data_IF_084035072497
#
_entry.id   IF_084035072497
#
_cell.length_a   1.000
_cell.length_b   1.000
_cell.length_c   1.000
_cell.angle_alpha   90.00
_cell.angle_beta   90.00
_cell.angle_gamma   90.00
#
_symmetry.space_group_name_H-M   'P 1'
#
loop_
_entity.id
_entity.type
_entity.pdbx_description
1 polymer ?
#
# COMPACT_ATOMS: atom_id res chain seq x y z
N UNK A 1 5.32 11.28 37.39
CA UNK A 1 4.22 10.27 37.48
C UNK A 1 3.72 10.37 36.31
N UNK A 2 2.85 9.02 35.86
CA UNK A 2 2.53 9.06 34.47
C UNK A 2 1.25 8.44 34.61
N UNK A 3 0.19 8.92 33.86
CA UNK A 3 -1.16 8.15 33.63
C UNK A 3 -1.29 6.95 32.85
N UNK A 4 -1.44 6.00 33.20
CA UNK A 4 -2.18 4.55 32.30
C UNK A 4 -3.91 4.59 32.30
N UNK A 5 -3.92 4.35 31.03
CA UNK A 5 -5.85 4.53 30.32
C UNK A 5 -6.32 3.06 30.08
N UNK A 6 -6.96 2.74 31.40
CA UNK A 6 -7.92 1.36 30.82
C UNK A 6 -9.43 1.87 30.53
N UNK A 7 -9.64 1.45 29.55
CA UNK A 7 -11.17 1.29 29.56
C UNK A 7 -11.71 2.74 29.28
N UNK A 8 -10.82 3.77 29.02
CA UNK A 8 -10.72 5.25 28.79
C UNK A 8 -10.72 5.95 29.90
N UNK A 9 -10.27 5.34 31.04
CA UNK A 9 -10.42 5.93 31.96
C UNK A 9 -8.90 6.19 32.51
N UNK A 10 -8.33 7.08 33.06
CA UNK A 10 -7.08 7.47 33.34
C UNK A 10 -6.85 6.93 34.80
N UNK A 11 -5.88 6.19 35.15
CA UNK A 11 -5.04 5.37 36.49
C UNK A 11 -4.02 6.18 36.84
N UNK A 12 -3.74 7.03 37.64
CA UNK A 12 -2.35 7.19 38.50
C UNK A 12 -1.39 6.35 38.71
N UNK A 13 -0.08 5.90 37.95
CA UNK A 13 0.65 5.04 38.87
C UNK A 13 1.66 6.03 39.27
N UNK A 14 2.86 5.64 40.70
CA UNK A 14 3.73 6.05 40.89
C UNK A 14 4.84 5.52 39.87
N UNK A 15 6.22 5.58 39.71
CA UNK A 15 6.82 5.19 39.52
C UNK A 15 7.38 3.90 40.69
N UNK A 16 8.48 2.96 40.97
CA UNK A 16 8.96 2.42 42.07
C UNK A 16 9.25 3.15 42.52
N UNK A 17 9.92 2.59 43.79
CA UNK A 17 11.01 3.27 44.86
C UNK A 17 12.37 3.49 44.29
N UNK A 18 12.55 5.64 44.35
CA UNK A 18 14.00 5.16 43.44
C UNK A 18 14.20 5.94 42.29
N UNK A 19 12.77 5.41 41.59
CA UNK A 19 12.83 6.15 40.25
C UNK A 19 11.69 7.67 40.11
N UNK A 20 12.17 7.73 38.91
CA UNK A 20 10.94 9.02 38.29
C UNK A 20 10.87 8.84 37.11
N UNK A 21 9.75 9.31 36.67
CA UNK A 21 9.37 9.24 35.58
C UNK A 21 9.88 10.03 34.55
N UNK A 22 10.17 10.00 33.52
CA UNK A 22 10.69 10.56 32.74
C UNK A 22 10.07 11.14 31.38
N UNK A 23 9.34 12.23 30.95
CA UNK A 23 8.14 12.58 30.13
C UNK A 23 8.90 12.17 28.19
N UNK A 24 10.40 12.40 28.01
CA UNK A 24 11.19 11.98 27.09
C UNK A 24 11.36 10.72 26.62
N UNK A 25 11.67 9.85 28.02
CA UNK A 25 11.25 8.07 27.38
C UNK A 25 10.09 7.37 27.93
N UNK A 26 9.24 8.02 28.15
CA UNK A 26 7.90 7.41 28.83
C UNK A 26 7.62 6.03 29.39
N UNK A 27 8.97 6.64 30.35
CA UNK A 27 9.47 5.54 31.75
C UNK A 27 10.03 5.56 32.74
N UNK A 28 9.80 5.42 33.78
CA UNK A 28 10.50 5.27 35.16
C UNK A 28 12.12 5.01 35.13
N UNK A 29 12.80 6.12 35.23
CA UNK A 29 14.50 6.24 35.05
C UNK A 29 15.06 6.26 36.19
N UNK A 30 16.58 5.74 36.51
CA UNK A 30 17.73 6.35 37.68
C UNK A 30 17.69 7.79 37.57
N UNK A 31 17.77 8.35 38.12
CA UNK A 31 17.86 9.99 38.25
C UNK A 31 19.46 9.92 38.67
N UNK A 32 20.27 9.68 37.95
CA UNK A 32 21.97 9.81 38.23
C UNK A 32 22.80 10.74 37.25
N UNK A 33 23.27 11.50 38.33
CA UNK A 33 24.08 12.45 38.05
C UNK A 33 23.48 14.37 37.87
N UNK A 34 24.50 15.17 38.54
CA UNK A 34 23.76 16.75 38.53
C UNK A 34 23.66 17.32 37.28
N UNK A 35 22.60 17.97 36.99
CA UNK A 35 22.53 18.98 35.70
C UNK A 35 23.40 19.80 35.53
N UNK A 36 24.28 19.95 34.36
CA UNK A 36 25.14 20.92 33.72
C UNK A 36 24.47 22.16 33.86
N UNK A 37 24.34 23.45 34.07
CA UNK A 37 24.16 24.78 34.15
C UNK A 37 23.22 24.60 32.68
N UNK A 38 22.39 24.53 32.55
CA UNK A 38 21.51 24.83 31.35
C UNK A 38 21.54 26.29 30.69
N UNK A 39 22.80 26.36 29.05
CA UNK A 39 22.80 27.22 28.45
C UNK A 39 21.73 27.58 28.01
N UNK A 40 21.45 29.09 27.66
CA UNK A 40 20.33 29.80 27.37
C UNK A 40 19.49 28.98 26.00
N UNK A 41 18.53 28.39 26.40
CA UNK A 41 18.01 28.18 25.05
C UNK A 41 17.52 28.70 23.92
N UNK A 42 18.26 28.86 22.89
CA UNK A 42 18.11 29.41 21.64
C UNK A 42 16.70 29.30 21.32
N UNK A 43 15.96 30.59 21.01
CA UNK A 43 14.72 30.66 20.68
C UNK A 43 14.79 29.00 19.77
N UNK A 44 13.31 28.52 20.61
CA UNK A 44 13.14 27.23 19.98
C UNK A 44 12.27 27.93 18.11
N UNK A 45 13.13 27.53 16.92
CA UNK A 45 12.59 27.69 15.85
C UNK A 45 10.76 27.74 15.48
N UNK A 46 10.07 27.98 15.05
CA UNK A 46 8.84 28.19 15.30
C UNK A 46 8.85 26.52 14.34
N UNK A 47 7.79 25.87 15.29
CA UNK A 47 7.49 24.42 14.78
C UNK A 47 7.16 24.44 12.85
N UNK A 48 7.55 24.46 11.89
CA UNK A 48 7.49 24.68 10.69
C UNK A 48 6.12 23.63 10.77
N UNK A 49 4.87 24.82 10.40
CA UNK A 49 3.56 23.77 9.86
C UNK A 49 3.60 23.52 8.61
N UNK A 50 3.16 22.11 9.20
CA UNK A 50 3.79 21.27 7.61
C UNK A 50 3.14 21.69 6.39
N UNK A 51 3.48 22.05 6.00
CA UNK A 51 2.87 23.09 4.46
C UNK A 51 3.05 21.79 3.63
N UNK A 52 2.27 20.66 3.92
CA UNK A 52 2.00 19.87 2.77
C UNK A 52 1.50 20.55 1.37
N UNK A 53 0.69 19.74 0.45
CA UNK A 53 0.07 20.06 -0.80
C UNK A 53 -1.21 20.77 -0.27
N UNK A 54 -1.82 20.06 0.57
CA UNK A 54 -3.22 20.51 0.70
C UNK A 54 -3.16 21.55 1.82
N UNK A 55 -1.99 22.10 2.78
CA UNK A 55 -2.03 23.24 3.30
C UNK A 55 -2.63 24.93 2.52
N UNK A 56 -2.18 24.84 1.08
CA UNK A 56 -2.47 25.81 0.44
C UNK A 56 -3.95 26.29 -0.62
N UNK A 57 -4.21 25.18 0.03
CA UNK A 57 -5.66 25.26 -0.69
C UNK A 57 -6.20 23.54 -1.31
N UNK A 58 -7.44 23.46 -1.07
CA UNK A 58 -7.89 22.32 -1.63
C UNK A 58 -7.91 22.07 -3.09
N UNK A 59 -6.88 21.46 -3.72
CA UNK A 59 -6.70 20.83 -5.39
C UNK A 59 -7.24 19.75 -5.75
N UNK A 60 -8.26 18.91 -5.40
CA UNK A 60 -9.41 18.49 -5.41
C UNK A 60 -10.34 18.73 -6.49
N UNK A 61 -10.79 18.36 -7.41
CA UNK A 61 -11.54 18.85 -8.05
C UNK A 61 -13.00 18.41 -7.46
N UNK A 62 -14.27 19.11 -8.16
CA UNK A 62 -15.51 18.08 -7.82
C UNK A 62 -15.72 18.13 -6.43
N UNK A 63 -15.49 18.50 -5.36
CA UNK A 63 -15.69 18.45 -4.05
C UNK A 63 -14.88 17.27 -3.44
N UNK A 64 -13.85 16.75 -4.25
CA UNK A 64 -13.01 15.86 -3.22
C UNK A 64 -12.33 16.20 -2.38
N UNK A 65 -11.90 14.97 -1.68
CA UNK A 65 -10.98 16.26 -0.30
C UNK A 65 -9.73 15.39 -0.48
N UNK A 66 -9.24 17.06 -0.09
CA UNK A 66 -7.39 16.55 -0.10
C UNK A 66 -6.96 16.12 1.00
N UNK A 67 -5.99 14.82 1.06
CA UNK A 67 -5.32 14.61 1.92
C UNK A 67 -3.67 14.44 1.82
N UNK A 68 -3.12 15.48 3.32
CA UNK A 68 -1.62 14.75 2.84
C UNK A 68 -0.60 14.11 2.64
N UNK A 69 -0.01 13.91 1.43
CA UNK A 69 1.09 13.05 1.37
C UNK A 69 3.00 12.89 1.46
N UNK A 70 3.15 13.42 2.98
CA UNK A 70 4.12 13.98 2.79
C UNK A 70 4.64 15.12 2.48
N UNK A 71 5.57 15.56 2.93
CA UNK A 71 6.22 17.37 3.08
C UNK A 71 5.79 18.44 1.94
N UNK A 72 5.58 17.58 0.83
CA UNK A 72 5.07 18.48 0.03
C UNK A 72 3.87 17.46 -1.16
N UNK A 73 3.53 16.49 -0.86
CA UNK A 73 2.42 15.77 -1.74
C UNK A 73 1.15 16.29 -1.24
N UNK A 74 0.24 15.43 -1.99
CA UNK A 74 -1.27 15.00 -1.39
C UNK A 74 -1.79 14.34 -2.68
N UNK A 75 -3.04 13.53 -2.29
CA UNK A 75 -4.09 13.00 -2.96
C UNK A 75 -5.55 13.40 -2.57
N UNK A 76 -5.92 12.97 -3.58
CA UNK A 76 -7.70 13.25 -3.72
C UNK A 76 -8.60 12.16 -3.64
N UNK A 77 -9.07 12.42 -3.22
CA UNK A 77 -10.31 11.22 -2.12
C UNK A 77 -11.72 12.01 -2.79
N UNK A 78 -11.90 11.08 -4.43
CA UNK A 78 -13.37 11.40 -4.87
C UNK A 78 -14.78 11.31 -4.20
N UNK A 79 -15.28 12.14 -4.50
CA UNK A 79 -16.82 11.97 -4.81
C UNK A 79 -17.65 11.04 -5.28
N UNK A 80 -18.94 11.18 -4.85
CA UNK A 80 -19.54 10.26 -6.17
C UNK A 80 -20.01 10.76 -7.41
N UNK A 81 -19.47 10.26 -8.24
CA UNK A 81 -19.19 10.72 -9.53
C UNK A 81 -18.23 11.03 -10.08
N UNK A 82 -17.24 10.98 -9.55
CA UNK A 82 -15.76 12.15 -10.26
C UNK A 82 -15.19 10.97 -10.04
N UNK A 83 -13.50 10.52 -10.82
CA UNK A 83 -12.79 9.99 -10.95
C UNK A 83 -11.46 10.68 -11.39
N UNK A 84 -10.29 10.18 -11.10
CA UNK A 84 -8.61 10.90 -11.45
C UNK A 84 -7.72 11.07 -10.65
N UNK A 85 -6.76 11.50 -10.83
CA UNK A 85 -5.50 11.65 -9.33
C UNK A 85 -6.15 13.09 -8.83
N UNK A 86 -6.67 13.91 -9.22
CA UNK A 86 -7.91 14.95 -8.46
C UNK A 86 -8.97 15.43 -8.85
N UNK A 87 -9.68 13.85 -9.12
CA UNK A 87 -11.43 14.22 -9.12
C UNK A 87 -11.94 14.95 -10.48
N UNK A 88 -11.02 15.06 -11.28
CA UNK A 88 -11.05 16.17 -12.41
C UNK A 88 -12.22 15.66 -13.71
N UNK A 89 -12.05 14.27 -13.98
CA UNK A 89 -12.97 13.43 -14.49
C UNK A 89 -14.68 12.72 -14.46
N UNK A 90 -15.49 13.06 -15.05
CA UNK A 90 -17.20 12.85 -14.68
C UNK A 90 -16.79 11.41 -15.33
N UNK A 91 -17.22 10.46 -14.76
CA UNK A 91 -17.57 9.50 -14.64
C UNK A 91 -18.71 8.69 -15.77
N UNK A 92 -18.32 8.99 -17.21
CA UNK A 92 -19.07 8.48 -18.15
C UNK A 92 -18.09 7.94 -19.85
N UNK A 93 -18.45 6.74 -20.22
CA UNK A 93 -17.58 6.21 -20.83
C UNK A 93 -16.14 5.98 -20.91
N UNK A 94 -16.05 4.39 -20.29
CA UNK A 94 -14.87 3.79 -20.10
C UNK A 94 -14.26 2.95 -21.56
N UNK A 95 -13.41 2.90 -21.78
CA UNK A 95 -12.70 2.34 -23.14
C UNK A 95 -11.35 1.67 -22.42
N UNK A 96 -11.71 0.49 -22.27
CA UNK A 96 -10.91 -0.75 -21.93
C UNK A 96 -10.73 -2.10 -22.79
N UNK A 97 -10.97 -1.39 -24.20
CA UNK A 97 -10.83 -2.59 -25.35
C UNK A 97 -9.73 -3.30 -25.13
N UNK A 98 -8.52 -2.25 -24.96
CA UNK A 98 -7.20 -3.06 -24.53
C UNK A 98 -7.37 -4.37 -23.92
N UNK A 99 -8.23 -4.18 -22.52
CA UNK A 99 -7.92 -5.36 -22.17
C UNK A 99 -8.90 -6.33 -22.00
N UNK A 100 -10.04 -5.93 -22.76
CA UNK A 100 -11.21 -6.87 -23.47
C UNK A 100 -10.64 -7.77 -24.44
N UNK A 101 -9.54 -7.10 -25.60
CA UNK A 101 -8.71 -8.03 -26.29
C UNK A 101 -7.91 -8.53 -25.62
N UNK A 102 -7.42 -8.39 -24.46
CA UNK A 102 -6.34 -9.12 -23.55
C UNK A 102 -6.66 -10.41 -23.50
N UNK A 103 -8.48 -10.62 -23.15
CA UNK A 103 -9.04 -11.40 -22.38
C UNK A 103 -9.84 -12.41 -23.31
N UNK A 104 -9.70 -12.19 -24.41
CA UNK A 104 -10.44 -12.07 -25.78
C UNK A 104 -10.01 -12.81 -26.88
N UNK A 105 -8.08 -12.63 -26.43
CA UNK A 105 -7.46 -13.05 -27.40
C UNK A 105 -7.30 -14.63 -27.07
N UNK A 106 -7.23 -15.41 -29.06
CA UNK A 106 -6.87 -16.36 -28.65
C UNK A 106 -5.83 -17.67 -28.05
N UNK A 107 -4.57 -16.84 -27.39
CA UNK A 107 -3.63 -17.19 -26.73
C UNK A 107 -3.03 -17.38 -25.11
N UNK A 108 -4.64 -17.10 -24.55
CA UNK A 108 -4.17 -16.70 -23.29
C UNK A 108 -3.29 -15.98 -22.68
N UNK A 109 -3.46 -14.61 -22.70
CA UNK A 109 -2.22 -13.30 -22.85
C UNK A 109 -3.03 -12.93 -21.37
N UNK A 110 -3.45 -13.15 -21.05
CA UNK A 110 -3.78 -12.79 -19.19
C UNK A 110 -3.88 -13.43 -18.06
N UNK A 111 -3.29 -12.94 -17.04
CA UNK A 111 -3.05 -13.70 -15.72
C UNK A 111 -4.23 -14.42 -14.89
N UNK A 112 -4.13 -15.23 -14.38
CA UNK A 112 -5.28 -15.52 -13.89
C UNK A 112 -5.01 -16.03 -12.49
N UNK A 113 -3.80 -14.94 -12.36
CA UNK A 113 -3.96 -15.24 -10.20
C UNK A 113 -4.35 -14.21 -9.30
N UNK A 114 -4.95 -13.20 -9.78
CA UNK A 114 -6.45 -12.77 -9.31
C UNK A 114 -7.24 -13.31 -9.03
N UNK A 115 -8.01 -13.98 -10.44
CA UNK A 115 -9.28 -14.93 -10.61
C UNK A 115 -9.09 -15.91 -9.15
N UNK A 116 -7.91 -16.73 -9.51
CA UNK A 116 -7.74 -17.73 -8.69
C UNK A 116 -7.16 -17.63 -7.41
N UNK A 117 -6.52 -16.91 -7.03
CA UNK A 117 -6.16 -16.47 -5.44
C UNK A 117 -7.44 -15.95 -5.05
N UNK A 118 -8.27 -14.82 -5.02
CA UNK A 118 -9.58 -14.56 -4.91
C UNK A 118 -10.60 -15.72 -5.07
N UNK A 119 -10.54 -16.68 -5.33
CA UNK A 119 -11.55 -18.20 -5.25
C UNK A 119 -11.37 -18.67 -4.46
N UNK A 120 -9.99 -19.48 -4.31
CA UNK A 120 -9.88 -19.80 -2.79
C UNK A 120 -9.26 -19.39 -1.83
N UNK A 121 -10.03 -18.37 -1.58
CA UNK A 121 -9.68 -17.77 -0.48
C UNK A 121 -10.97 -16.74 0.14
N UNK A 122 -10.92 -16.57 1.28
CA UNK A 122 -12.32 -16.30 2.22
C UNK A 122 -11.87 -15.09 2.89
N UNK A 123 -11.67 -13.91 1.98
CA UNK A 123 -11.25 -12.91 2.35
C UNK A 123 -12.73 -11.81 2.37
N UNK A 124 -12.62 -10.81 3.12
CA UNK A 124 -13.92 -10.04 2.93
C UNK A 124 -13.61 -8.54 3.72
N UNK A 125 -14.50 -7.76 3.26
CA UNK A 125 -14.10 -5.98 3.28
C UNK A 125 -12.64 -5.79 2.64
N UNK A 126 -12.53 -6.31 1.73
CA UNK A 126 -11.26 -6.20 1.29
C UNK A 126 -10.58 -4.92 0.44
N UNK A 127 -9.29 -3.80 0.23
CA UNK A 127 -8.74 -3.09 0.15
C UNK A 127 -7.85 -3.84 -0.81
N UNK A 128 -7.94 -3.33 -2.38
CA UNK A 128 -7.00 -3.51 -3.30
C UNK A 128 -6.67 -2.82 -3.70
N UNK A 129 -5.05 -2.87 -3.81
CA UNK A 129 -4.11 -1.94 -4.16
C UNK A 129 -3.63 -2.81 -5.56
N UNK A 130 -3.47 -2.10 -6.66
CA UNK A 130 -3.50 -2.92 -8.14
C UNK A 130 -2.25 -1.90 -8.61
N UNK A 131 -0.95 -2.46 -8.74
CA UNK A 131 -0.26 -2.43 -10.04
C UNK A 131 -0.82 -2.06 -11.63
N UNK A 132 -1.15 -0.89 -11.87
CA UNK A 132 -1.36 -0.78 -13.36
C UNK A 132 -0.04 -0.58 -14.51
N UNK A 133 0.73 -0.51 -14.25
CA UNK A 133 1.53 0.06 -15.39
C UNK A 133 1.86 -0.64 -16.74
N UNK A 134 2.74 -0.60 -17.28
CA UNK A 134 2.76 -0.98 -18.67
C UNK A 134 3.05 -2.61 -18.60
N UNK A 135 3.92 -3.08 -18.05
CA UNK A 135 4.20 -4.55 -17.60
C UNK A 135 2.86 -5.22 -16.90
N UNK A 136 1.96 -4.81 -16.08
CA UNK A 136 1.21 -5.35 -15.37
C UNK A 136 -0.26 -5.49 -16.68
N UNK A 137 -0.32 -5.28 -18.01
CA UNK A 137 -1.72 -5.20 -18.38
C UNK A 137 -1.82 -6.54 -18.76
N UNK A 138 -1.29 -7.70 -18.24
CA UNK A 138 -2.02 -8.99 -18.52
C UNK A 138 -2.40 -9.18 -17.02
N UNK A 139 -2.12 -8.66 -15.65
CA UNK A 139 -2.72 -9.02 -14.46
C UNK A 139 -3.57 -7.85 -15.04
N UNK A 140 -3.64 -6.63 -14.99
CA UNK A 140 -5.02 -5.75 -14.98
C UNK A 140 -5.63 -6.21 -15.36
N UNK A 141 -5.80 -7.16 -16.46
CA UNK A 141 -6.86 -7.75 -17.39
C UNK A 141 -7.96 -8.94 -16.68
N UNK A 142 -6.55 -9.39 -16.02
CA UNK A 142 -7.40 -10.59 -14.91
C UNK A 142 -8.18 -9.32 -13.71
N UNK A 143 -7.63 -8.79 -13.33
CA UNK A 143 -8.65 -7.40 -12.19
C UNK A 143 -9.60 -7.15 -13.15
N UNK A 144 -10.24 -6.67 -14.25
CA UNK A 144 -10.61 -6.30 -15.37
C UNK A 144 -11.99 -7.50 -15.21
N UNK A 145 -11.55 -8.64 -15.66
CA UNK A 145 -12.33 -9.58 -15.59
C UNK A 145 -12.88 -10.08 -14.18
N UNK A 146 -12.13 -10.20 -13.26
CA UNK A 146 -12.61 -10.29 -11.67
C UNK A 146 -13.94 -9.40 -11.84
N UNK A 147 -13.33 -8.01 -11.72
CA UNK A 147 -14.45 -6.88 -11.18
C UNK A 147 -16.12 -6.81 -12.04
N UNK A 148 -15.97 -7.63 -13.72
CA UNK A 148 -17.43 -7.44 -14.56
C UNK A 148 -17.91 -9.06 -13.86
N UNK A 149 -17.17 -10.24 -13.44
CA UNK A 149 -17.51 -11.35 -13.28
C UNK A 149 -17.76 -11.70 -11.77
N UNK A 150 -17.55 -10.79 -10.54
CA UNK A 150 -17.70 -10.99 -9.29
C UNK A 150 -18.51 -10.13 -8.60
N UNK A 151 -19.50 -9.57 -9.71
CA UNK A 151 -20.41 -8.36 -9.00
C UNK A 151 -21.48 -9.29 -8.27
N UNK A 152 -21.51 -10.51 -8.08
CA UNK A 152 -22.68 -11.01 -7.75
C UNK A 152 -22.09 -12.14 -6.29
N UNK A 153 -21.04 -12.22 -6.15
CA UNK A 153 -20.22 -12.98 -5.19
C UNK A 153 -19.67 -12.04 -4.07
N UNK A 154 -19.63 -13.29 -2.98
CA UNK A 154 -19.52 -13.03 -1.60
C UNK A 154 -18.69 -12.26 -0.92
N UNK A 155 -17.83 -11.50 -1.64
CA UNK A 155 -16.67 -11.13 -1.09
C UNK A 155 -16.70 -9.53 -1.56
N UNK A 156 -16.83 -8.95 -0.76
CA UNK A 156 -16.86 -7.22 -0.88
C UNK A 156 -15.53 -6.93 -0.77
N UNK A 157 -14.87 -6.48 -1.78
CA UNK A 157 -13.71 -5.74 -2.38
C UNK A 157 -14.53 -4.12 -2.16
N UNK A 158 -14.16 -3.49 -1.13
CA UNK A 158 -14.36 -2.18 -0.47
C UNK A 158 -14.21 -0.68 -1.16
N UNK A 159 -12.66 -0.82 -1.43
CA UNK A 159 -11.81 0.45 -2.33
C UNK A 159 -11.03 -0.42 -3.20
N UNK A 160 -10.57 0.22 -4.35
CA UNK A 160 -9.71 0.43 -5.31
C UNK A 160 -8.61 1.26 -4.69
N UNK A 161 -6.95 0.69 -4.78
CA UNK A 161 -6.35 1.90 -5.06
C UNK A 161 -5.82 1.52 -6.81
N UNK A 162 -5.62 2.60 -7.57
CA UNK A 162 -4.65 1.86 -8.32
C UNK A 162 -3.56 3.13 -8.63
N UNK A 163 -2.21 2.31 -9.15
CA UNK A 163 -1.10 2.97 -9.09
C UNK A 163 -0.05 3.05 -10.41
N UNK A 164 0.64 3.87 -10.93
CA UNK A 164 1.02 3.72 -12.21
C UNK A 164 2.42 4.22 -12.35
N UNK A 165 2.97 4.38 -10.66
CA UNK A 165 4.77 4.98 -10.55
C UNK A 165 4.97 6.66 -10.53
N UNK A 166 3.07 7.70 -10.68
CA UNK A 166 3.90 8.80 -11.05
C UNK A 166 3.62 9.58 -11.99
N UNK A 167 2.26 9.28 -12.83
CA UNK A 167 1.74 9.67 -13.98
C UNK A 167 2.54 10.34 -14.70
N UNK A 168 3.38 9.32 -15.17
CA UNK A 168 4.46 9.58 -16.34
C UNK A 168 5.69 10.73 -16.04
N UNK A 169 5.73 10.30 -14.76
CA UNK A 169 6.67 11.81 -14.18
C UNK A 169 8.26 11.19 -14.63
N UNK A 170 9.23 12.00 -15.09
CA UNK A 170 10.41 12.07 -15.32
C UNK A 170 11.31 11.35 -14.35
N UNK A 171 11.61 10.26 -14.48
CA UNK A 171 12.23 9.65 -13.16
C UNK A 171 13.17 10.21 -12.26
N UNK A 172 14.03 11.09 -12.46
CA UNK A 172 14.89 12.14 -11.75
C UNK A 172 13.92 12.59 -11.24
N UNK A 173 12.11 12.88 -11.20
CA UNK A 173 11.47 13.47 -10.14
C UNK A 173 10.21 12.89 -9.18
N UNK A 174 10.82 11.73 -9.33
CA UNK A 174 9.99 10.42 -9.06
C UNK A 174 10.81 10.49 -7.49
N UNK A 175 10.30 11.24 -6.51
CA UNK A 175 10.88 11.16 -5.19
C UNK A 175 9.74 10.02 -4.49
N UNK A 176 10.42 9.50 -3.73
CA UNK A 176 9.96 8.49 -2.37
C UNK A 176 9.00 9.33 -1.53
N UNK A 177 7.46 8.79 -1.33
CA UNK A 177 6.64 9.24 -0.31
C UNK A 177 6.26 10.00 -1.09
N UNK A 178 6.56 10.88 -2.79
CA UNK A 178 5.77 11.91 -3.24
C UNK A 178 5.91 11.61 -4.73
N UNK A 179 6.36 9.90 -5.16
CA UNK A 179 6.00 9.88 -6.53
C UNK A 179 4.99 10.10 -7.25
N UNK A 180 3.41 9.86 -6.80
CA UNK A 180 2.19 10.74 -7.56
C UNK A 180 1.15 9.46 -7.86
N UNK A 181 0.93 9.60 -8.97
CA UNK A 181 -0.08 8.49 -9.14
C UNK A 181 -0.64 7.61 -9.03
N UNK A 182 -1.40 7.71 -7.70
CA UNK A 182 -2.18 7.05 -6.94
C UNK A 182 -3.94 7.08 -7.33
N UNK A 183 -4.90 6.48 -7.40
CA UNK A 183 -5.59 6.78 -7.60
C UNK A 183 -6.34 5.99 -7.10
N UNK A 184 -6.87 6.40 -6.20
CA UNK A 184 -7.88 5.95 -5.15
C UNK A 184 -9.87 5.65 -4.95
N UNK A 185 -10.69 4.92 -5.05
CA UNK A 185 -12.03 4.87 -5.58
C UNK A 185 -12.72 3.87 -4.38
N UNK A 186 -14.08 4.40 -3.72
CA UNK A 186 -15.13 3.31 -3.24
C UNK A 186 -15.73 1.96 -4.41
N UNK A 187 -15.60 0.99 -4.01
CA UNK A 187 -15.95 0.05 -4.98
C UNK A 187 -17.60 -0.46 -5.19
N UNK A 188 -18.34 0.54 -4.50
CA UNK A 188 -19.71 0.58 -5.05
C UNK A 188 -20.10 0.76 -6.20
N UNK A 189 -19.32 1.32 -7.60
CA UNK A 189 -19.99 1.44 -8.91
C UNK A 189 -18.98 0.94 -9.43
N UNK A 190 -19.24 0.18 -10.25
CA UNK A 190 -18.13 -0.77 -11.21
C UNK A 190 -17.88 0.24 -12.35
N UNK A 191 -18.91 1.20 -12.82
CA UNK A 191 -18.27 2.13 -14.42
C UNK A 191 -17.28 2.73 -13.57
N UNK A 192 -17.36 3.47 -12.59
CA UNK A 192 -16.06 4.32 -11.59
C UNK A 192 -15.05 3.74 -11.57
N UNK A 193 -15.18 2.60 -10.78
CA UNK A 193 -14.12 1.82 -10.88
C UNK A 193 -12.97 1.36 -12.27
N UNK A 194 -13.93 1.03 -12.82
CA UNK A 194 -13.30 0.92 -14.31
C UNK A 194 -12.37 2.28 -15.42
N UNK A 195 -13.20 3.01 -15.12
CA UNK A 195 -12.73 4.82 -15.39
C UNK A 195 -11.42 5.66 -14.68
N UNK A 196 -11.91 4.65 -12.95
CA UNK A 196 -10.12 5.18 -12.56
C UNK A 196 -9.26 4.48 -12.77
N UNK A 197 -9.17 2.87 -13.22
CA UNK A 197 -8.44 2.16 -13.67
C UNK A 197 -7.75 2.64 -14.35
N UNK A 198 -8.86 2.79 -15.94
CA UNK A 198 -8.37 3.58 -16.86
C UNK A 198 -7.87 4.41 -16.76
N UNK A 199 -8.03 5.67 -16.42
CA UNK A 199 -7.58 6.79 -15.95
C UNK A 199 -6.00 6.51 -15.21
N UNK A 200 -5.51 5.96 -14.28
CA UNK A 200 -4.56 5.55 -13.97
C UNK A 200 -3.48 4.69 -15.09
N UNK A 201 -3.93 3.94 -15.48
CA UNK A 201 -3.05 3.22 -16.85
C UNK A 201 -2.83 4.15 -17.88
N UNK A 202 -3.60 4.99 -18.28
CA UNK A 202 -3.88 6.06 -19.30
C UNK A 202 -2.36 7.21 -18.97
N UNK A 203 -2.13 7.75 -17.59
CA UNK A 203 -1.63 8.72 -17.27
C UNK A 203 -0.44 8.31 -16.89
N UNK A 204 -0.13 7.11 -16.58
CA UNK A 204 1.69 6.65 -16.46
C UNK A 204 1.70 5.20 -16.69
N UNK A 205 2.97 4.66 -17.28
CA UNK A 205 2.85 3.35 -17.81
C UNK A 205 4.30 2.39 -16.68
N UNK A 206 4.96 3.34 -15.46
CA UNK A 206 6.00 3.00 -14.61
C UNK A 206 7.18 3.50 -15.23
N UNK A 207 7.84 3.99 -16.42
CA UNK A 207 9.08 4.63 -16.93
C UNK A 207 10.40 4.16 -16.58
N UNK A 208 10.64 3.41 -15.58
CA UNK A 208 11.74 2.60 -14.98
C UNK A 208 10.92 1.47 -14.21
N UNK A 209 11.74 0.53 -14.01
CA UNK A 209 11.20 -0.60 -13.34
C UNK A 209 11.17 -1.07 -12.04
N UNK A 210 11.83 0.04 -10.87
CA UNK A 210 10.96 0.16 -9.33
C UNK A 210 9.48 0.86 -9.88
N UNK A 211 8.61 0.62 -8.82
CA UNK A 211 7.44 1.19 -8.69
C UNK A 211 6.89 1.84 -7.27
N UNK A 212 6.55 2.71 -7.02
CA UNK A 212 5.65 3.37 -5.89
C UNK A 212 4.66 2.53 -4.93
N UNK A 213 4.90 1.14 -5.00
CA UNK A 213 3.67 0.14 -4.08
C UNK A 213 3.35 0.82 -2.73
N UNK A 214 4.57 1.08 -1.92
CA UNK A 214 3.74 1.50 -0.10
C UNK A 214 2.88 2.66 0.06
N UNK A 215 3.93 3.44 -1.40
CA UNK A 215 3.06 4.96 -1.50
C UNK A 215 1.56 4.68 -1.32
N UNK A 216 0.93 3.59 -2.51
CA UNK A 216 -0.06 3.43 -2.71
C UNK A 216 -1.17 2.20 -1.66
N UNK A 217 -0.47 1.53 -1.26
CA UNK A 217 -0.71 0.79 0.32
C UNK A 217 -1.28 2.22 1.72
N UNK A 218 -0.35 3.33 1.47
CA UNK A 218 -0.31 3.91 2.83
C UNK A 218 -2.17 4.75 2.51
N UNK A 219 -1.91 4.80 0.89
CA UNK A 219 -3.35 5.62 0.95
C UNK A 219 -4.54 4.82 0.83
N UNK A 220 -4.32 3.95 0.24
CA UNK A 220 -5.47 2.70 0.30
C UNK A 220 -5.93 2.27 1.93
N UNK A 221 -4.70 1.85 3.45
CA UNK A 221 -5.08 2.14 4.57
C UNK A 221 -5.77 3.51 5.15
N UNK A 222 -5.70 4.86 4.85
CA UNK A 222 -6.21 6.03 5.18
C UNK A 222 -7.34 6.26 4.25
N UNK A 223 -7.67 5.43 3.41
CA UNK A 223 -9.16 5.88 2.31
C UNK A 223 -10.21 4.45 3.20
N UNK A 224 -9.62 3.26 3.94
CA UNK A 224 -9.95 2.02 4.39
C UNK A 224 -9.29 1.83 5.62
N UNK A 225 -9.94 2.41 6.46
CA UNK A 225 -9.47 2.36 7.85
C UNK A 225 -10.08 0.92 8.65
N UNK A 226 -11.54 0.96 8.06
CA UNK A 226 -12.21 -0.35 8.67
C UNK A 226 -11.77 -1.20 7.71
N UNK A 227 -11.15 -1.36 6.50
CA UNK A 227 -10.61 -2.77 5.63
C UNK A 227 -9.74 -3.75 6.76
N UNK A 228 -10.13 -4.88 6.59
CA UNK A 228 -9.36 -5.76 7.36
C UNK A 228 -8.27 -6.57 6.34
N UNK A 229 -8.81 -6.68 5.08
CA UNK A 229 -8.13 -7.79 4.42
C UNK A 229 -7.19 -6.68 2.94
N UNK A 230 -6.40 -6.49 3.51
CA UNK A 230 -5.75 -5.60 2.29
C UNK A 230 -4.85 -6.61 1.33
N UNK A 231 -5.54 -6.45 -0.01
CA UNK A 231 -4.67 -7.32 -1.20
C UNK A 231 -3.74 -6.29 -1.79
N UNK A 232 -2.33 -6.59 -1.78
CA UNK A 232 -1.87 -5.91 -3.09
C UNK A 232 -0.86 -6.51 -4.46
N UNK A 233 -1.76 -6.21 -5.18
CA UNK A 233 -1.26 -7.11 -6.83
C UNK A 233 0.11 -6.38 -7.10
N UNK A 234 0.94 -7.13 -7.51
CA UNK A 234 2.13 -6.52 -7.91
C UNK A 234 2.68 -7.61 -8.34
N UNK A 235 3.61 -6.47 -9.35
CA UNK A 235 4.69 -7.39 -10.45
C UNK A 235 6.00 -7.41 -9.58
N UNK A 236 5.82 -9.24 -9.86
CA UNK A 236 6.83 -10.23 -9.68
C UNK A 236 8.41 -9.53 -10.46
N UNK A 237 8.12 -8.34 -11.31
CA UNK A 237 9.68 -7.70 -12.14
C UNK A 237 10.24 -7.12 -11.19
N UNK A 238 9.26 -5.99 -10.54
CA UNK A 238 9.43 -5.05 -9.93
C UNK A 238 9.27 -4.87 -8.80
N UNK A 239 11.19 -3.93 -8.23
CA UNK A 239 11.07 -3.96 -6.72
C UNK A 239 10.64 -2.36 -6.41
N UNK A 240 9.81 -2.63 -5.67
CA UNK A 240 9.24 -0.93 -4.71
C UNK A 240 10.11 -0.23 -4.68
N UNK A 241 10.39 0.97 -5.26
CA UNK A 241 11.20 2.08 -5.03
C UNK A 241 10.85 2.95 -3.22
N UNK A 242 10.01 2.11 -2.66
CA UNK A 242 9.67 3.25 -1.44
C UNK A 242 9.58 2.51 -0.23
N UNK A 243 10.33 0.85 -0.48
CA UNK A 243 10.28 0.19 0.62
C UNK A 243 10.73 0.73 1.81
N UNK A 244 11.40 2.30 1.94
CA UNK A 244 11.63 2.62 3.08
C UNK A 244 10.58 2.98 3.98
N UNK A 245 9.62 3.41 3.34
CA UNK A 245 8.11 3.95 3.77
C UNK A 245 7.57 2.53 4.26
N UNK A 246 8.04 1.56 4.23
CA UNK A 246 7.13 0.06 4.82
C UNK A 246 7.08 0.14 6.36
N UNK A 247 7.77 0.51 6.98
CA UNK A 247 7.75 0.91 8.69
C UNK A 247 6.32 1.75 8.81
N UNK A 248 5.79 2.39 8.00
CA UNK A 248 4.57 3.06 8.25
C UNK A 248 3.42 2.26 8.09
N UNK A 249 3.38 1.14 7.30
CA UNK A 249 2.24 -0.15 7.16
C UNK A 249 1.96 -0.69 8.43
N UNK A 250 0.37 -0.28 9.10
CA UNK A 250 0.28 -0.58 10.39
C UNK A 250 -0.68 -1.88 9.85
N UNK A 251 -0.73 -2.40 8.35
CA UNK A 251 -1.66 -3.96 8.55
C UNK A 251 -1.05 -4.28 7.80
N UNK A 252 -1.38 -5.90 8.11
CA UNK A 252 -1.45 -7.47 7.17
C UNK A 252 -1.11 -6.98 5.54
N UNK A 253 -0.54 -7.59 5.15
CA UNK A 253 -0.73 -7.14 3.25
C UNK A 253 -0.59 -8.23 2.26
N UNK A 254 -1.15 -8.58 1.82
CA UNK A 254 -1.36 -10.29 1.19
C UNK A 254 -0.94 -9.36 -0.06
N UNK A 255 -0.06 -10.25 -0.51
CA UNK A 255 0.80 -9.75 -1.91
C UNK A 255 0.48 -10.74 -2.94
N UNK A 256 -0.29 -10.38 -3.70
CA UNK A 256 -0.76 -10.92 -5.58
C UNK A 256 0.25 -10.39 -5.92
N UNK A 257 1.17 -11.65 -6.51
CA UNK A 257 2.27 -11.74 -7.19
C UNK A 257 2.10 -11.83 -9.01
N UNK A 258 2.02 -11.21 -9.71
CA UNK A 258 1.78 -11.40 -11.47
C UNK A 258 3.23 -11.37 -11.90
N UNK A 259 3.30 -12.31 -13.02
CA UNK A 259 4.52 -12.46 -13.64
C UNK A 259 5.75 -13.40 -12.80
N UNK A 260 4.78 -14.37 -12.22
CA UNK A 260 5.97 -15.68 -11.35
C UNK A 260 6.82 -16.29 -12.78
N UNK A 261 7.87 -16.24 -12.86
CA UNK A 261 8.01 -17.13 -13.86
C UNK A 261 9.25 -17.96 -12.97
N UNK A 262 10.18 -18.92 -13.76
CA UNK A 262 11.00 -19.92 -13.34
C UNK A 262 12.38 -18.81 -12.55
N UNK A 263 12.82 -17.83 -12.21
CA UNK A 263 12.92 -17.26 -11.43
C UNK A 263 12.19 -16.89 -10.08
N UNK A 264 11.22 -17.50 -10.04
CA UNK A 264 10.70 -17.52 -8.91
C UNK A 264 9.95 -15.71 -8.24
N UNK A 265 9.53 -15.82 -7.40
CA UNK A 265 8.91 -14.64 -6.58
C UNK A 265 10.51 -13.95 -6.17
N UNK A 266 10.25 -12.23 -6.55
CA UNK A 266 10.63 -11.64 -6.16
C UNK A 266 11.00 -11.60 -4.66
N UNK A 267 12.40 -11.60 -3.77
CA UNK A 267 12.24 -11.80 -2.90
C UNK A 267 11.83 -10.40 -1.66
N UNK A 268 12.00 -9.10 -2.18
CA UNK A 268 11.19 -7.89 -2.06
C UNK A 268 9.74 -8.06 -1.65
N UNK A 269 8.88 -8.45 -1.77
CA UNK A 269 7.91 -8.51 -2.07
C UNK A 269 7.17 -9.83 -1.39
N UNK A 270 7.99 -10.86 -1.29
CA UNK A 270 7.81 -11.75 0.07
C UNK A 270 8.09 -11.05 1.31
N UNK A 271 9.66 -10.37 1.55
CA UNK A 271 9.67 -9.79 2.51
C UNK A 271 8.71 -8.79 2.91
N UNK A 272 8.14 -7.58 2.06
CA UNK A 272 6.78 -7.09 2.21
C UNK A 272 5.23 -7.72 3.16
N UNK A 273 5.13 -9.10 2.77
CA UNK A 273 4.50 -9.70 3.03
C UNK A 273 5.06 -10.12 4.45
N UNK A 274 5.90 -10.58 4.89
CA UNK A 274 6.54 -11.40 6.18
C UNK A 274 6.47 -9.69 6.73
N UNK A 275 7.28 -8.71 6.70
CA UNK A 275 7.46 -7.37 7.42
C UNK A 275 5.68 -6.97 8.19
N UNK A 276 4.55 -6.90 7.16
CA UNK A 276 3.87 -6.72 7.62
C UNK A 276 3.04 -7.84 8.68
N UNK A 277 3.16 -9.07 8.60
CA UNK A 277 2.57 -10.08 8.91
C UNK A 277 1.76 -10.71 8.59
N UNK A 278 1.64 -10.47 6.79
CA UNK A 278 0.88 -10.79 6.02
C UNK A 278 1.27 -11.79 5.31
N UNK A 279 1.03 -12.01 3.97
CA UNK A 279 1.09 -13.76 3.29
C UNK A 279 1.67 -13.21 1.91
N UNK A 280 1.93 -14.23 0.83
CA UNK A 280 2.50 -13.93 -0.15
C UNK A 280 1.58 -15.07 -1.09
N UNK A 281 1.00 -14.81 -2.08
CA UNK A 281 0.24 -15.53 -2.98
C UNK A 281 0.46 -15.66 -4.72
N UNK A 282 0.43 -16.84 -5.05
CA UNK A 282 0.92 -17.11 -6.56
C UNK A 282 0.00 -17.76 -7.50
N UNK A 283 -0.22 -18.28 -8.73
CA UNK A 283 -1.40 -18.66 -9.58
C UNK A 283 -2.13 -19.36 -8.62
N UNK A 284 -1.13 -20.19 -8.11
CA UNK A 284 -1.23 -22.28 -7.03
C UNK A 284 -0.66 -22.46 -6.17
N UNK A 285 -0.81 -21.14 -5.28
CA UNK A 285 0.62 -21.20 -4.20
C UNK A 285 0.09 -19.97 -2.80
N UNK A 286 -0.21 -20.49 -1.85
CA UNK A 286 -0.37 -19.56 -1.06
C UNK A 286 0.52 -19.70 0.27
N UNK A 287 1.49 -18.64 0.59
CA UNK A 287 2.61 -18.96 1.46
C UNK A 287 2.27 -17.95 2.30
N UNK A 288 1.41 -18.51 3.91
CA UNK A 288 1.51 -18.19 5.35
C UNK A 288 2.35 -17.80 5.96
N UNK A 289 1.73 -17.01 7.34
CA UNK A 289 2.72 -17.64 8.13
C UNK A 289 4.09 -17.52 8.15
N UNK A 290 4.05 -16.31 7.59
CA UNK A 290 5.74 -15.89 6.97
C UNK A 290 6.15 -16.05 8.30
N UNK A 291 6.05 -15.30 9.49
CA UNK A 291 7.13 -14.61 10.04
C UNK A 291 7.13 -15.80 11.23
N UNK A 292 6.56 -17.12 10.90
CA UNK A 292 6.79 -18.43 12.38
C UNK A 292 8.16 -18.66 11.79
N UNK A 293 8.83 -18.51 10.36
CA UNK A 293 9.95 -19.88 9.75
C UNK A 293 10.78 -19.02 10.44
N UNK A 294 11.77 -19.66 10.97
CA UNK A 294 12.86 -19.45 12.05
C UNK A 294 14.33 -19.15 11.10
N UNK A 295 14.85 -18.26 11.67
CA UNK A 295 16.03 -17.65 10.59
C UNK A 295 16.93 -19.34 10.80
N UNK A 296 17.24 -19.20 9.55
CA UNK A 296 18.11 -20.26 9.31
C UNK A 296 17.61 -21.09 8.41
N UNK A 297 16.10 -21.50 8.27
CA UNK A 297 15.14 -22.26 7.75
C UNK A 297 15.09 -22.09 6.04
N UNK A 298 14.56 -23.12 5.68
CA UNK A 298 14.22 -23.01 4.08
C UNK A 298 12.84 -23.34 3.65
N UNK A 299 12.21 -22.17 2.55
CA UNK A 299 11.02 -22.16 2.29
C UNK A 299 11.17 -22.27 0.59
N UNK A 300 10.57 -23.23 -0.09
CA UNK A 300 10.05 -23.37 -1.52
C UNK A 300 9.10 -22.99 -1.78
N UNK A 301 8.77 -22.02 -3.06
CA UNK A 301 7.66 -21.43 -3.78
C UNK A 301 7.89 -21.59 -5.04
N UNK A 302 6.95 -22.41 -5.56
CA UNK A 302 7.54 -22.56 -7.23
C UNK A 302 8.24 -24.00 -6.68
N UNK A 303 9.86 -23.19 -8.01
CA UNK A 303 10.70 -24.21 -8.29
C UNK A 303 11.39 -22.98 -7.35
N UNK A 304 11.82 -22.52 -6.75
CA UNK A 304 12.69 -21.72 -6.32
C UNK A 304 13.06 -21.91 -4.59
N UNK A 305 14.04 -21.77 -3.75
CA UNK A 305 13.84 -21.93 -2.39
C UNK A 305 14.43 -20.69 -2.08
N UNK A 306 14.05 -20.10 -0.86
CA UNK A 306 14.55 -19.25 -0.13
C UNK A 306 15.07 -19.40 1.43
N UNK A 307 16.05 -18.62 1.67
CA UNK A 307 16.85 -19.16 3.41
C UNK A 307 16.06 -17.61 3.70
N UNK A 308 15.36 -17.91 5.32
CA UNK A 308 14.99 -17.03 6.09
C UNK A 308 16.41 -16.32 6.80
N UNK A 309 16.73 -15.18 6.80
CA UNK A 309 17.64 -14.76 7.60
C UNK A 309 17.11 -13.25 8.46
N UNK A 310 17.89 -13.04 9.60
CA UNK A 310 17.72 -11.62 10.31
C UNK A 310 16.49 -10.60 9.31
N UNK A 311 17.15 -10.52 8.02
CA UNK A 311 17.04 -8.81 7.33
C UNK A 311 15.84 -9.37 6.32
N UNK A 312 15.04 -10.61 6.82
CA UNK A 312 13.93 -11.22 5.91
C UNK A 312 14.58 -12.70 5.03
N UNK A 313 13.85 -12.82 3.86
CA UNK A 313 13.91 -14.06 2.97
C UNK A 313 15.14 -13.98 1.91
N UNK A 314 15.95 -14.68 1.31
CA UNK A 314 16.92 -14.25 0.28
C UNK A 314 17.07 -15.80 -0.29
N UNK A 315 17.02 -15.69 -1.59
CA UNK A 315 17.30 -16.66 -2.70
C UNK A 315 18.60 -17.27 -2.26
N UNK A 316 18.52 -18.86 -2.60
CA UNK A 316 19.50 -19.78 -2.00
C UNK A 316 19.67 -20.77 -3.39
#
# INVERSE_FOLDING_TARGET
>A
MFYHCFNSIPYHKPCPAGLSWSQVQERCVFISTPIEPIEPVEPVEPVEELVNGCSKGNPCQNGGLCEPSGKDDLFCLCTENYYGSRCEHVGEGTDLSVLESIINGNNNNYEHVVENVLSRNNWTDILAVVDVTGSMQPCAAGVYKWMKLSQDKTKNIRYYVFFNDGDDKLNSAKKVGSTGGVYGMSANNLNKVLATMQSAMKNGNGGDIPENDIEAILHGIEMCPTCMDIIHIADNKATPRDLVLLNRVTKPIKVLTCQVDVAGVNPQLLNLADKTGGSLHTLDEDVVNLSAIPVGEKITIGRRTYRRTSSGFVVV
#
